data_IF_777142755959
#
_entry.id   IF_777142755959
#
_cell.length_a   1.000
_cell.length_b   1.000
_cell.length_c   1.000
_cell.angle_alpha   90.00
_cell.angle_beta   90.00
_cell.angle_gamma   90.00
#
_symmetry.space_group_name_H-M   'P 1'
#
loop_
_entity.id
_entity.type
_entity.pdbx_description
1 polymer ?
#
# COMPACT_ATOMS: atom_id res chain seq x y z
N UNK A 1 -0.67 19.32 8.15
CA UNK A 1 -1.39 19.16 9.06
C UNK A 1 -2.94 20.26 9.36
N UNK A 2 -4.13 19.70 9.33
CA UNK A 2 -5.17 20.42 9.84
C UNK A 2 -4.98 19.88 11.53
N UNK A 3 -5.98 20.67 12.42
CA UNK A 3 -6.52 20.15 13.90
C UNK A 3 -8.24 19.70 13.24
N UNK A 4 -8.53 18.52 13.92
CA UNK A 4 -9.85 18.45 13.21
C UNK A 4 -10.04 18.59 14.62
N UNK A 5 -11.37 19.22 15.90
CA UNK A 5 -12.46 18.96 16.59
C UNK A 5 -13.63 18.45 16.62
N UNK A 6 -13.78 17.73 15.53
CA UNK A 6 -15.00 16.87 14.87
C UNK A 6 -15.60 15.98 16.58
N UNK A 7 -14.40 15.17 16.79
CA UNK A 7 -14.39 13.79 18.04
C UNK A 7 -14.83 14.89 19.47
N UNK A 8 -14.51 16.29 19.81
CA UNK A 8 -14.95 17.08 20.86
C UNK A 8 -16.43 17.73 20.43
N UNK A 9 -17.15 18.02 19.68
CA UNK A 9 -18.57 18.01 19.26
C UNK A 9 -19.49 16.99 19.68
N UNK A 10 -19.14 15.52 18.71
CA UNK A 10 -19.62 14.53 19.51
C UNK A 10 -19.51 13.69 21.03
N UNK A 11 -18.58 14.15 21.72
CA UNK A 11 -18.26 14.25 22.85
C UNK A 11 -19.19 15.29 23.48
N UNK A 12 -19.53 16.59 23.21
CA UNK A 12 -20.52 17.22 23.98
C UNK A 12 -22.30 16.47 23.34
N UNK A 13 -22.06 16.18 22.45
CA UNK A 13 -23.41 15.92 21.72
C UNK A 13 -23.92 14.80 22.46
N UNK A 14 -23.02 13.94 23.14
CA UNK A 14 -23.28 12.50 23.01
C UNK A 14 -23.20 12.87 25.13
N UNK A 15 -22.82 13.51 25.75
CA UNK A 15 -22.99 14.15 27.52
C UNK A 15 -23.73 15.63 27.07
N UNK A 16 -25.11 15.96 26.15
CA UNK A 16 -26.20 17.03 26.36
C UNK A 16 -25.51 18.30 26.60
N UNK A 17 -24.02 18.74 26.58
CA UNK A 17 -23.09 20.03 26.72
C UNK A 17 -23.66 20.91 25.72
N UNK A 18 -24.08 21.87 25.50
CA UNK A 18 -23.91 23.06 24.76
C UNK A 18 -22.76 23.60 24.72
N UNK A 19 -22.51 24.49 23.50
CA UNK A 19 -20.97 24.84 23.06
C UNK A 19 -21.13 26.31 24.06
N UNK A 20 -22.47 26.61 24.53
CA UNK A 20 -22.06 27.87 25.56
C UNK A 20 -21.95 27.71 27.03
N UNK A 21 -22.37 26.44 27.52
CA UNK A 21 -21.77 25.65 28.60
C UNK A 21 -20.71 25.27 28.45
N UNK A 22 -20.13 24.80 27.38
CA UNK A 22 -19.03 24.78 27.61
C UNK A 22 -17.94 26.13 27.30
N UNK A 23 -18.22 26.94 27.25
CA UNK A 23 -17.90 28.23 27.26
C UNK A 23 -17.61 28.47 28.40
N UNK A 24 -18.84 28.96 28.97
CA UNK A 24 -19.40 28.98 30.15
C UNK A 24 -18.42 28.50 31.81
N UNK A 25 -18.52 27.58 31.71
CA UNK A 25 -17.77 26.51 32.55
C UNK A 25 -16.43 26.50 32.21
N UNK A 26 -15.92 26.58 31.23
CA UNK A 26 -14.28 27.10 30.93
C UNK A 26 -13.87 28.51 30.64
N UNK A 27 -14.70 29.52 31.25
CA UNK A 27 -14.48 30.44 30.57
C UNK A 27 -13.60 30.91 29.73
N UNK A 28 -14.04 30.18 28.14
CA UNK A 28 -13.27 30.82 26.89
C UNK A 28 -13.81 31.37 26.55
N UNK A 29 -13.21 32.15 26.10
CA UNK A 29 -13.27 33.38 24.89
C UNK A 29 -14.25 33.24 23.77
N UNK A 30 -15.00 34.00 23.34
CA UNK A 30 -16.25 33.95 22.19
C UNK A 30 -14.87 33.72 20.76
N UNK A 31 -13.88 34.24 20.71
CA UNK A 31 -12.83 33.65 19.66
C UNK A 31 -12.15 32.66 20.16
N UNK A 32 -11.95 32.07 21.20
CA UNK A 32 -11.77 30.60 21.44
C UNK A 32 -12.52 29.37 21.13
N UNK A 33 -13.76 29.62 21.39
CA UNK A 33 -14.90 28.89 20.79
C UNK A 33 -15.18 28.40 19.05
N UNK A 34 -14.57 29.83 18.65
CA UNK A 34 -15.35 30.57 17.46
C UNK A 34 -13.61 29.33 16.44
N UNK A 35 -12.81 29.40 17.21
CA UNK A 35 -11.32 28.84 16.62
C UNK A 35 -11.40 27.01 16.46
N UNK A 36 -12.41 26.33 18.03
CA UNK A 36 -12.60 25.67 17.90
C UNK A 36 -13.50 24.91 16.91
N UNK A 37 -14.24 25.55 16.56
CA UNK A 37 -15.64 25.18 15.46
C UNK A 37 -15.49 25.40 14.02
N UNK A 38 -14.11 26.07 13.98
CA UNK A 38 -13.57 26.34 12.36
C UNK A 38 -12.36 25.22 12.39
N UNK A 39 -11.74 24.25 13.51
CA UNK A 39 -10.57 23.50 13.43
C UNK A 39 -9.10 24.63 12.92
N UNK A 40 -9.62 25.37 13.91
CA UNK A 40 -8.13 26.07 14.08
C UNK A 40 -7.39 25.75 15.32
N UNK A 41 -6.20 26.20 15.41
CA UNK A 41 -5.19 25.72 16.29
C UNK A 41 -5.35 27.08 17.63
N UNK A 42 -5.84 26.02 18.69
CA UNK A 42 -5.92 26.74 20.07
C UNK A 42 -4.52 26.20 21.10
N UNK A 43 -4.41 27.28 22.16
CA UNK A 43 -3.53 26.85 23.12
C UNK A 43 -3.66 25.63 23.93
N UNK A 44 -2.57 24.90 24.10
CA UNK A 44 -2.31 23.58 24.92
C UNK A 44 -3.22 23.61 26.27
N UNK A 45 -3.09 24.51 26.75
CA UNK A 45 -3.90 25.25 28.34
C UNK A 45 -5.09 24.97 28.12
N UNK A 46 -6.11 25.72 26.73
CA UNK A 46 -7.44 25.33 26.21
C UNK A 46 -8.02 23.56 26.32
N UNK A 47 -6.95 23.41 25.44
CA UNK A 47 -7.17 21.78 25.39
C UNK A 47 -6.91 21.06 26.75
N UNK A 48 -5.85 21.09 27.54
CA UNK A 48 -6.36 20.38 28.97
C UNK A 48 -7.59 20.79 29.36
N UNK A 49 -7.63 22.27 29.91
CA UNK A 49 -8.70 22.78 30.61
C UNK A 49 -9.91 21.65 29.85
N UNK A 50 -10.36 21.84 28.57
CA UNK A 50 -11.51 20.63 28.33
C UNK A 50 -11.32 19.08 28.36
N UNK A 51 -10.30 18.85 28.14
CA UNK A 51 -9.99 17.32 28.89
C UNK A 51 -9.91 17.09 29.86
N UNK A 52 -9.83 18.09 31.11
CA UNK A 52 -10.19 17.84 32.67
C UNK A 52 -11.56 17.60 32.85
N UNK A 53 -12.39 18.25 31.99
CA UNK A 53 -13.52 18.95 32.37
C UNK A 53 -14.39 17.73 31.75
N UNK A 54 -14.23 17.35 30.63
CA UNK A 54 -14.79 16.08 29.71
C UNK A 54 -14.35 14.47 30.26
N UNK A 55 -13.11 14.75 31.30
CA UNK A 55 -12.57 13.56 31.76
C UNK A 55 -11.97 12.54 30.52
N UNK A 56 -11.67 13.11 29.51
CA UNK A 56 -11.08 12.58 28.83
C UNK A 56 -9.26 12.56 28.23
N UNK A 57 -8.74 12.44 26.87
CA UNK A 57 -7.69 12.35 26.65
C UNK A 57 -7.45 13.35 25.25
N UNK A 58 -6.96 14.42 24.90
CA UNK A 58 -6.22 15.27 24.16
C UNK A 58 -6.89 14.13 22.57
N UNK A 59 -6.66 13.17 22.59
CA UNK A 59 -6.78 12.15 21.59
C UNK A 59 -8.35 11.47 21.47
N UNK A 60 -9.37 12.08 22.23
CA UNK A 60 -10.48 11.44 22.38
C UNK A 60 -11.46 12.91 21.69
N UNK A 61 -10.34 14.01 22.04
CA UNK A 61 -11.13 15.79 21.49
C UNK A 61 -11.07 16.23 20.33
N UNK A 62 -9.74 16.00 19.88
CA UNK A 62 -8.70 15.97 18.70
C UNK A 62 -8.03 14.92 17.78
N UNK A 63 -8.25 15.23 16.29
CA UNK A 63 -7.26 14.41 15.34
C UNK A 63 -6.42 15.39 14.19
N UNK A 64 -5.35 14.93 13.96
CA UNK A 64 -4.65 16.01 13.18
C UNK A 64 -4.68 15.34 12.07
N UNK A 65 -5.66 16.24 10.85
CA UNK A 65 -6.26 15.71 9.55
C UNK A 65 -4.86 16.01 8.44
N UNK A 66 -4.19 14.68 7.97
CA UNK A 66 -3.21 15.50 7.24
C UNK A 66 -4.31 16.29 6.06
N UNK A 67 -3.84 17.32 5.70
CA UNK A 67 -4.21 17.90 4.16
C UNK A 67 -4.48 17.16 3.07
N UNK A 68 -5.71 16.64 2.74
CA UNK A 68 -5.61 15.90 1.42
C UNK A 68 -5.53 16.41 0.63
N UNK A 69 -4.25 16.42 -0.23
CA UNK A 69 -4.01 17.35 -1.29
C UNK A 69 -4.58 16.61 -2.53
N UNK A 70 -5.65 16.96 -3.29
CA UNK A 70 -6.66 16.79 -4.30
C UNK A 70 -5.93 16.59 -5.33
N UNK A 71 -4.35 17.16 -5.49
CA UNK A 71 -3.95 17.44 -6.64
C UNK A 71 -2.86 16.11 -6.55
N UNK A 72 -2.80 15.06 -5.50
CA UNK A 72 -2.14 14.01 -5.59
C UNK A 72 -2.90 12.66 -6.51
N UNK A 73 -2.08 11.70 -7.14
CA UNK A 73 -2.55 10.73 -8.04
C UNK A 73 -3.21 10.07 -6.85
N UNK A 74 -2.52 9.40 -5.84
CA UNK A 74 -3.65 8.69 -4.62
C UNK A 74 -5.12 8.96 -4.41
N UNK A 75 -4.82 10.38 -4.22
CA UNK A 75 -6.47 11.19 -4.21
C UNK A 75 -7.72 10.85 -5.44
N UNK A 76 -6.89 11.25 -6.62
CA UNK A 76 -7.14 10.71 -8.51
C UNK A 76 -8.06 9.40 -7.93
N UNK A 77 -6.99 8.19 -7.64
CA UNK A 77 -7.17 6.93 -7.63
C UNK A 77 -7.97 5.97 -6.59
N UNK A 78 -8.22 7.02 -5.52
CA UNK A 78 -9.05 6.54 -4.13
C UNK A 78 -10.71 7.48 -4.60
N UNK A 79 -10.70 8.58 -5.22
CA UNK A 79 -11.90 9.12 -5.87
C UNK A 79 -12.38 7.84 -7.46
N UNK A 80 -11.60 7.62 -8.04
CA UNK A 80 -12.04 7.17 -9.11
C UNK A 80 -12.67 5.72 -9.18
N UNK A 81 -12.03 4.86 -7.62
CA UNK A 81 -12.54 4.02 -7.04
C UNK A 81 -13.52 3.23 -7.01
N UNK A 82 -14.02 4.48 -5.84
CA UNK A 82 -15.46 5.04 -5.40
C UNK A 82 -16.53 5.33 -6.63
N UNK A 83 -16.08 6.11 -7.76
CA UNK A 83 -17.04 6.23 -8.69
C UNK A 83 -16.81 5.27 -9.68
N UNK A 84 -16.05 4.00 -9.16
CA UNK A 84 -16.40 2.67 -10.38
C UNK A 84 -16.36 3.18 -12.29
N UNK A 85 -15.26 4.45 -12.09
CA UNK A 85 -14.99 5.16 -13.31
C UNK A 85 -14.81 4.24 -14.31
N UNK A 86 -15.45 3.88 -15.06
CA UNK A 86 -14.56 2.80 -16.28
C UNK A 86 -13.69 3.79 -17.55
N UNK A 87 -13.00 3.21 -17.55
CA UNK A 87 -11.70 3.63 -18.51
C UNK A 87 -10.71 5.40 -17.95
N UNK A 88 -10.88 5.41 -16.50
CA UNK A 88 -9.91 5.79 -15.77
C UNK A 88 -8.95 5.78 -15.24
N UNK A 89 -7.83 6.84 -14.87
CA UNK A 89 -6.55 5.69 -14.85
C UNK A 89 -6.64 4.90 -13.79
N UNK A 90 -7.40 4.83 -12.57
CA UNK A 90 -7.59 3.26 -11.26
C UNK A 90 -8.06 2.33 -12.66
N UNK A 91 -8.75 2.35 -13.50
CA UNK A 91 -9.52 1.11 -14.35
C UNK A 91 -8.40 1.02 -14.92
N UNK A 92 -7.25 1.73 -15.53
CA UNK A 92 -6.41 1.19 -16.63
C UNK A 92 -5.27 0.43 -15.66
N UNK A 93 -4.76 1.33 -14.29
CA UNK A 93 -4.21 0.70 -13.75
C UNK A 93 -3.66 -0.57 -13.33
N UNK A 94 -5.38 -0.68 -12.39
CA UNK A 94 -5.55 -2.29 -12.16
C UNK A 94 -5.60 -3.13 -13.48
N UNK A 95 -5.61 -3.33 -14.41
CA UNK A 95 -5.14 -3.81 -15.79
C UNK A 95 -3.66 -4.35 -16.05
N UNK A 96 -3.57 -3.05 -16.26
CA UNK A 96 -1.90 -2.76 -16.69
C UNK A 96 -1.11 -3.45 -15.43
N UNK A 97 -1.07 -3.18 -14.53
CA UNK A 97 -0.25 -3.54 -13.32
C UNK A 97 -0.39 -5.23 -12.77
N UNK A 98 -2.01 -5.70 -13.19
CA UNK A 98 -2.08 -6.92 -12.94
C UNK A 98 -1.53 -7.68 -13.76
N UNK A 99 -2.01 -7.14 -15.14
CA UNK A 99 -1.34 -8.53 -16.40
C UNK A 99 0.44 -8.38 -16.32
N UNK A 100 1.28 -7.03 -16.02
CA UNK A 100 2.44 -7.21 -16.56
C UNK A 100 3.16 -7.82 -15.40
N UNK A 101 2.49 -7.66 -13.85
CA UNK A 101 3.51 -8.45 -12.87
C UNK A 101 2.78 -10.03 -12.84
N UNK A 102 1.78 -10.21 -13.39
CA UNK A 102 1.86 -11.98 -13.35
C UNK A 102 2.58 -12.61 -14.48
N UNK A 103 3.01 -11.80 -15.53
CA UNK A 103 3.03 -12.29 -16.91
C UNK A 103 4.67 -12.10 -16.59
N UNK A 104 5.31 -11.37 -15.53
CA UNK A 104 7.18 -11.48 -15.09
C UNK A 104 6.68 -12.55 -14.34
N UNK A 105 6.15 -13.25 -13.44
CA UNK A 105 6.39 -14.40 -13.16
C UNK A 105 6.07 -15.80 -14.03
N UNK A 106 5.21 -15.36 -15.11
CA UNK A 106 5.18 -16.43 -16.00
C UNK A 106 3.45 -16.56 -15.82
N UNK A 107 2.71 -16.09 -15.72
CA UNK A 107 1.64 -16.10 -16.72
C UNK A 107 1.10 -16.03 -17.77
N UNK A 108 0.36 -17.10 -18.39
CA UNK A 108 -0.01 -17.06 -19.74
C UNK A 108 -1.06 -16.32 -20.36
N UNK A 109 -2.02 -15.78 -19.59
CA UNK A 109 -2.95 -14.66 -19.93
C UNK A 109 -2.87 -13.38 -20.49
N UNK A 110 -3.21 -13.48 -21.74
CA UNK A 110 -3.10 -11.95 -22.22
C UNK A 110 -3.70 -10.77 -21.49
N UNK A 111 -3.41 -9.56 -21.99
CA UNK A 111 -3.56 -8.13 -21.43
C UNK A 111 -5.56 -8.36 -21.49
N UNK A 112 -5.84 -8.74 -22.54
CA UNK A 112 -7.06 -8.70 -23.36
C UNK A 112 -8.06 -9.80 -22.18
N UNK A 113 -7.92 -11.13 -22.02
CA UNK A 113 -7.87 -11.75 -21.34
C UNK A 113 -8.25 -11.19 -19.41
N UNK A 114 -6.93 -10.97 -19.14
CA UNK A 114 -6.81 -10.19 -18.05
C UNK A 114 -7.88 -8.93 -17.73
N UNK A 115 -8.36 -8.01 -18.85
CA UNK A 115 -9.62 -7.02 -19.35
C UNK A 115 -11.08 -7.48 -19.18
N UNK A 116 -10.85 -8.56 -19.50
CA UNK A 116 -12.00 -9.15 -19.69
C UNK A 116 -12.53 -9.85 -18.08
N UNK A 117 -11.51 -10.50 -17.48
CA UNK A 117 -11.94 -10.95 -15.97
C UNK A 117 -12.21 -9.86 -15.04
N UNK A 118 -11.23 -8.47 -15.51
CA UNK A 118 -11.86 -7.46 -14.50
C UNK A 118 -12.96 -6.91 -15.12
N UNK A 119 -13.39 -6.37 -15.65
CA UNK A 119 -14.49 -5.79 -16.47
C UNK A 119 -15.82 -6.78 -17.04
N UNK A 120 -15.69 -7.87 -16.77
CA UNK A 120 -16.96 -8.66 -17.22
C UNK A 120 -17.23 -9.83 -16.16
N UNK A 121 -16.09 -10.26 -15.17
CA UNK A 121 -15.80 -11.61 -14.80
C UNK A 121 -16.06 -12.69 -15.65
N UNK A 122 -15.91 -12.65 -16.91
CA UNK A 122 -15.69 -13.98 -17.64
C UNK A 122 -14.01 -14.01 -18.03
N UNK A 123 -13.81 -15.10 -18.97
CA UNK A 123 -12.32 -15.06 -19.68
C UNK A 123 -12.69 -15.89 -21.14
N UNK A 124 -12.25 -15.14 -22.13
CA UNK A 124 -12.25 -15.39 -23.55
C UNK A 124 -11.38 -16.78 -23.62
N UNK A 125 -11.73 -18.12 -23.61
CA UNK A 125 -11.17 -19.11 -24.04
C UNK A 125 -10.78 -18.95 -25.61
N UNK A 126 -8.91 -18.51 -25.79
CA UNK A 126 -8.64 -18.61 -27.03
C UNK A 126 -7.82 -20.08 -27.36
N UNK A 127 -7.44 -20.80 -27.93
CA UNK A 127 -6.60 -21.94 -28.63
C UNK A 127 -6.10 -22.99 -27.50
N UNK A 128 -5.60 -22.20 -26.57
CA UNK A 128 -5.04 -22.71 -25.35
C UNK A 128 -5.72 -22.86 -24.23
N UNK A 129 -5.85 -23.54 -23.02
CA UNK A 129 -6.80 -23.55 -21.78
C UNK A 129 -5.85 -22.37 -21.12
N UNK A 130 -6.66 -21.67 -20.42
CA UNK A 130 -5.85 -20.97 -19.14
C UNK A 130 -6.00 -21.77 -17.91
N UNK A 131 -4.39 -21.44 -17.12
CA UNK A 131 -4.80 -22.01 -16.07
C UNK A 131 -5.38 -21.44 -14.89
N UNK A 132 -6.10 -21.84 -14.25
CA UNK A 132 -6.98 -22.11 -12.84
C UNK A 132 -6.16 -20.60 -12.26
N UNK A 133 -5.29 -21.08 -11.77
CA UNK A 133 -4.07 -20.45 -10.75
C UNK A 133 -3.94 -19.15 -11.71
N UNK A 134 -3.18 -19.03 -12.62
CA UNK A 134 -3.27 -17.68 -13.19
C UNK A 134 -4.62 -16.86 -13.22
N UNK A 135 -5.47 -17.38 -13.63
CA UNK A 135 -7.37 -16.69 -13.44
C UNK A 135 -6.80 -16.01 -12.02
N UNK A 136 -7.24 -16.89 -11.58
CA UNK A 136 -7.31 -16.32 -9.58
C UNK A 136 -5.94 -15.30 -9.05
N UNK A 137 -4.68 -15.46 -9.52
CA UNK A 137 -4.13 -14.97 -9.14
C UNK A 137 -4.17 -13.40 -9.57
N UNK A 138 -4.54 -13.21 -11.31
CA UNK A 138 -5.05 -11.95 -11.80
C UNK A 138 -6.67 -11.31 -11.15
N UNK A 139 -7.33 -12.34 -10.27
CA UNK A 139 -8.24 -11.97 -9.60
C UNK A 139 -7.67 -11.28 -8.08
N UNK A 140 -6.66 -12.00 -7.57
CA UNK A 140 -6.62 -11.45 -6.42
C UNK A 140 -5.42 -10.31 -6.92
N UNK A 141 -4.85 -10.24 -7.48
CA UNK A 141 -4.09 -8.99 -7.82
C UNK A 141 -4.49 -7.82 -8.03
N UNK A 142 -5.53 -8.16 -8.24
CA UNK A 142 -7.23 -6.76 -8.53
C UNK A 142 -7.25 -6.41 -6.90
N UNK A 143 -7.58 -7.48 -6.00
CA UNK A 143 -7.70 -7.00 -5.15
C UNK A 143 -6.71 -6.68 -4.07
N UNK A 144 -5.66 -7.24 -4.05
CA UNK A 144 -4.40 -6.56 -4.06
C UNK A 144 -3.88 -5.03 -4.42
N UNK A 145 -4.34 -4.67 -5.34
CA UNK A 145 -4.17 -3.04 -6.00
C UNK A 145 -5.37 -2.45 -5.12
N UNK A 146 -6.72 -3.21 -4.85
CA UNK A 146 -7.93 -2.46 -3.87
C UNK A 146 -7.09 -1.94 -2.20
N UNK A 147 -6.86 -3.24 -1.89
CA UNK A 147 -5.95 -3.35 -0.33
C UNK A 147 -5.10 -2.10 -0.51
N UNK A 148 -4.13 -2.05 -1.23
CA UNK A 148 -3.01 -1.07 -1.47
C UNK A 148 -3.36 0.00 -1.76
N UNK A 149 -4.36 0.36 -2.72
CA UNK A 149 -5.20 1.90 -1.90
C UNK A 149 -5.49 2.76 -1.12
N UNK A 150 -6.38 1.48 -0.34
CA UNK A 150 -6.60 1.98 0.63
C UNK A 150 -6.01 2.23 1.64
N UNK A 151 -4.91 1.38 1.90
CA UNK A 151 -3.79 1.28 2.93
C UNK A 151 -2.61 2.48 2.48
N UNK A 152 -2.62 3.05 0.95
CA UNK A 152 -1.65 3.59 0.58
C UNK A 152 -0.54 4.39 1.32
N UNK A 153 -1.55 5.21 2.18
CA UNK A 153 -1.24 6.41 3.56
C UNK A 153 -0.38 5.92 4.86
N UNK A 154 -0.90 4.41 4.99
CA UNK A 154 -0.43 3.61 6.49
C UNK A 154 0.80 3.79 6.30
N UNK A 155 1.74 3.52 7.51
CA UNK A 155 3.43 3.40 7.25
C UNK A 155 3.54 1.45 7.03
N UNK A 156 4.81 1.55 6.25
CA UNK A 156 4.86 -0.14 5.62
C UNK A 156 5.17 -0.57 6.70
N UNK A 157 4.43 -1.52 7.09
CA UNK A 157 4.61 -2.84 8.11
C UNK A 157 4.78 -4.36 7.68
N UNK A 158 4.93 -5.26 8.33
CA UNK A 158 4.86 -6.45 8.37
C UNK A 158 3.41 -7.25 8.16
N UNK A 159 2.63 -6.41 8.95
CA UNK A 159 0.50 -6.39 8.64
C UNK A 159 0.55 -6.53 7.13
N UNK A 160 1.03 -5.51 6.74
CA UNK A 160 0.70 -5.52 5.39
C UNK A 160 1.09 -5.76 4.33
N UNK A 161 3.04 -6.16 4.42
CA UNK A 161 3.25 -6.98 3.84
C UNK A 161 2.63 -9.03 3.93
N UNK A 162 2.12 -9.30 4.98
CA UNK A 162 1.65 -10.20 4.48
C UNK A 162 0.19 -10.35 4.39
N UNK A 163 -0.21 -9.25 4.72
CA UNK A 163 -1.95 -9.41 4.12
C UNK A 163 -1.64 -9.46 2.36
N UNK A 164 -1.06 -8.36 1.82
CA UNK A 164 -0.78 -8.54 0.33
C UNK A 164 -0.70 -10.34 -0.21
N UNK A 165 0.44 -10.44 0.63
CA UNK A 165 0.80 -12.01 0.43
C UNK A 165 -0.36 -13.06 0.51
N UNK A 166 -1.63 -12.94 1.14
CA UNK A 166 -2.23 -13.72 1.83
C UNK A 166 -3.54 -13.27 0.97
N UNK A 167 -3.26 -11.97 0.31
CA UNK A 167 -4.74 -11.88 -0.81
C UNK A 167 -4.23 -12.56 -1.78
N UNK A 168 -2.88 -12.36 -2.04
CA UNK A 168 -2.36 -12.62 -3.52
C UNK A 168 -2.71 -14.40 -3.98
N UNK A 169 -1.80 -14.97 -2.83
CA UNK A 169 -1.88 -16.21 -3.09
C UNK A 169 -3.46 -17.27 -2.47
N UNK A 170 -4.28 -16.62 -1.98
CA UNK A 170 -5.69 -16.61 -1.31
C UNK A 170 -6.62 -18.06 -2.79
N UNK A 171 -6.75 -19.23 -2.56
CA UNK A 171 -7.40 -19.96 -3.43
C UNK A 171 -6.72 -20.22 -4.60
N UNK A 172 -5.49 -20.16 -4.67
CA UNK A 172 -4.53 -20.87 -5.79
C UNK A 172 -4.39 -22.15 -5.24
N UNK A 173 -3.61 -22.79 -6.06
CA UNK A 173 -3.36 -24.92 -5.82
C UNK A 173 -2.56 -24.94 -4.93
N UNK A 174 -1.42 -23.67 -4.47
CA UNK A 174 -0.60 -23.80 -3.49
C UNK A 174 -0.59 -23.89 -2.38
N UNK A 175 -1.86 -23.00 -2.32
CA UNK A 175 -2.80 -22.28 -1.09
C UNK A 175 -3.88 -24.07 -0.17
N UNK A 176 -3.44 -25.14 -1.15
CA UNK A 176 -3.78 -26.35 -0.23
C UNK A 176 -2.94 -27.22 -0.11
N UNK A 177 -1.67 -27.14 -0.35
CA UNK A 177 -0.45 -27.64 0.12
C UNK A 177 -0.12 -27.68 1.77
N UNK A 178 -0.28 -28.14 2.68
CA UNK A 178 0.14 -28.07 4.27
C UNK A 178 1.40 -27.36 4.21
N UNK A 179 1.99 -27.25 3.49
CA UNK A 179 3.75 -26.91 3.89
C UNK A 179 3.59 -25.24 3.68
N UNK A 180 2.81 -24.46 2.55
CA UNK A 180 2.77 -23.30 1.86
C UNK A 180 1.54 -22.48 2.68
N UNK A 181 2.11 -21.63 3.32
CA UNK A 181 1.89 -20.52 4.49
C UNK A 181 1.75 -19.12 3.24
N UNK A 182 -0.03 -19.21 3.34
CA UNK A 182 -0.45 -18.12 2.69
C UNK A 182 -0.64 -17.11 3.66
N UNK A 183 -0.13 -16.05 3.35
CA UNK A 183 -0.03 -14.77 4.28
C UNK A 183 1.03 -14.70 5.50
N UNK A 184 1.69 -16.15 5.30
CA UNK A 184 3.00 -16.10 6.46
C UNK A 184 4.46 -16.75 5.78
N UNK A 185 5.82 -16.09 6.46
CA UNK A 185 6.93 -16.43 6.04
C UNK A 185 6.87 -17.91 5.45
N UNK A 186 7.89 -18.17 4.60
CA UNK A 186 8.25 -19.40 4.20
C UNK A 186 8.70 -19.86 5.09
N UNK A 187 7.95 -21.58 5.35
CA UNK A 187 8.71 -22.77 6.21
C UNK A 187 10.35 -23.92 5.25
N UNK A 188 10.22 -23.53 3.98
CA UNK A 188 10.97 -24.20 3.64
C UNK A 188 12.08 -23.21 2.97
N UNK A 189 13.01 -23.97 2.36
CA UNK A 189 14.06 -22.89 1.97
C UNK A 189 13.52 -23.11 0.58
N UNK A 190 14.22 -22.25 -0.25
CA UNK A 190 13.88 -21.80 -1.62
C UNK A 190 15.12 -21.28 -2.33
N UNK A 191 14.95 -21.08 -3.49
CA UNK A 191 16.41 -20.40 -4.29
C UNK A 191 15.60 -19.79 -5.53
N UNK A 192 16.95 -18.72 -6.00
CA UNK A 192 16.08 -17.58 -7.06
C UNK A 192 16.94 -17.84 -8.26
N UNK A 193 16.81 -18.50 -9.15
CA UNK A 193 17.83 -18.93 -10.51
C UNK A 193 18.85 -19.45 -9.56
N UNK A 194 20.14 -19.43 -9.69
CA UNK A 194 21.42 -20.43 -8.78
C UNK A 194 21.39 -19.57 -7.37
N UNK A 195 20.97 -18.56 -6.87
CA UNK A 195 21.06 -17.97 -5.43
C UNK A 195 19.72 -18.81 -4.41
N UNK A 196 20.82 -19.05 -3.65
CA UNK A 196 19.87 -19.07 -2.04
C UNK A 196 19.64 -17.57 -1.68
N UNK A 197 17.83 -18.41 -1.36
CA UNK A 197 17.43 -17.25 -0.04
C UNK A 197 18.07 -17.05 0.74
N UNK A 198 17.58 -16.14 1.65
CA UNK A 198 17.55 -16.13 2.91
C UNK A 198 16.53 -17.29 4.13
N UNK A 199 17.18 -18.50 4.55
CA UNK A 199 16.74 -19.58 5.27
C UNK A 199 15.73 -19.15 5.94
N UNK A 200 14.68 -20.07 6.17
CA UNK A 200 13.54 -20.12 6.95
C UNK A 200 13.30 -19.35 8.25
N UNK A 201 14.57 -19.69 9.06
CA UNK A 201 14.48 -19.35 10.47
C UNK A 201 15.54 -17.80 10.57
N UNK A 202 15.81 -17.42 9.85
CA UNK A 202 16.29 -16.07 9.63
C UNK A 202 15.32 -15.15 8.79
N UNK A 203 13.88 -15.33 8.40
CA UNK A 203 13.73 -14.68 7.14
C UNK A 203 12.99 -13.47 8.42
N UNK A 204 12.30 -13.62 9.32
CA UNK A 204 12.00 -13.36 10.06
C UNK A 204 12.97 -11.94 10.58
N UNK A 205 14.15 -12.08 10.98
CA UNK A 205 14.91 -11.31 11.70
C UNK A 205 15.38 -10.61 10.62
N UNK A 206 15.59 -10.89 9.16
CA UNK A 206 15.79 -9.80 8.21
C UNK A 206 14.93 -9.25 7.98
N UNK A 207 13.64 -9.45 7.92
CA UNK A 207 12.41 -8.84 7.40
C UNK A 207 12.28 -7.44 8.73
N UNK A 208 12.62 -8.04 9.79
CA UNK A 208 12.83 -6.79 10.64
C UNK A 208 13.76 -5.46 10.24
N UNK A 209 14.65 -6.12 10.27
CA UNK A 209 16.09 -5.03 9.90
C UNK A 209 15.99 -4.40 9.17
N UNK A 210 15.16 -5.19 7.69
CA UNK A 210 14.73 -4.26 6.62
C UNK A 210 14.03 -2.96 6.58
N UNK A 211 12.46 -3.55 7.20
CA UNK A 211 11.41 -2.24 7.85
C UNK A 211 12.31 -1.46 8.81
N UNK A 212 12.90 -1.57 9.57
CA UNK A 212 13.75 -0.93 10.66
C UNK A 212 14.65 0.11 9.82
N UNK A 213 14.94 -0.56 9.01
CA UNK A 213 16.43 0.07 8.32
C UNK A 213 15.57 1.54 6.72
N UNK A 214 14.63 0.67 6.69
CA UNK A 214 13.73 1.89 5.82
C UNK A 214 13.01 2.68 6.82
N UNK A 215 12.01 2.19 7.94
CA UNK A 215 11.47 3.26 8.33
C UNK A 215 12.36 4.82 9.33
N UNK A 216 13.39 3.69 9.72
CA UNK A 216 14.79 5.11 9.97
C UNK A 216 14.90 6.19 9.12
N UNK A 217 14.17 6.19 7.81
CA UNK A 217 14.99 6.98 7.35
C UNK A 217 13.91 8.79 7.17
N UNK A 218 14.91 9.75 7.11
CA UNK A 218 13.93 11.20 7.40
C UNK A 218 13.24 11.16 6.39
N UNK A 219 13.55 11.12 5.01
CA UNK A 219 12.79 11.22 3.74
C UNK A 219 13.23 10.00 3.01
N UNK A 220 12.05 9.54 2.72
CA UNK A 220 12.03 8.38 1.84
C UNK A 220 12.19 8.87 0.39
N UNK A 221 12.71 8.24 -0.76
CA UNK A 221 13.64 8.55 -2.26
C UNK A 221 13.28 7.59 -2.69
N UNK A 222 13.35 7.97 -4.30
CA UNK A 222 12.75 6.49 -5.34
C UNK A 222 14.06 5.39 -5.20
N UNK A 223 14.66 5.88 -5.07
CA UNK A 223 16.53 5.74 -5.03
C UNK A 223 15.82 4.43 -3.40
N UNK A 224 15.47 4.86 -2.25
CA UNK A 224 15.12 4.10 -0.91
C UNK A 224 14.48 3.28 -1.21
N UNK A 225 13.07 3.11 -2.17
CA UNK A 225 11.99 2.59 -2.61
C UNK A 225 12.69 1.31 -3.23
N UNK A 226 13.76 1.57 -4.15
CA UNK A 226 14.18 0.64 -5.09
C UNK A 226 15.29 -0.32 -4.25
N UNK A 227 15.52 0.11 -3.19
CA UNK A 227 17.02 -0.35 -2.21
C UNK A 227 15.86 -1.57 -1.43
N UNK A 228 14.33 -0.90 -0.92
CA UNK A 228 13.85 -1.89 0.07
C UNK A 228 13.13 -3.21 -0.98
N UNK A 229 12.93 -2.74 -1.93
CA UNK A 229 12.76 -3.62 -3.22
C UNK A 229 13.86 -4.79 -3.41
N UNK A 230 14.78 -4.37 -3.83
CA UNK A 230 15.93 -5.19 -3.90
C UNK A 230 15.82 -5.94 -2.61
N UNK A 231 16.16 -5.73 -1.77
CA UNK A 231 16.35 -6.03 -0.30
C UNK A 231 15.48 -7.49 -0.01
N UNK A 232 14.09 -6.75 -0.73
CA UNK A 232 13.04 -7.82 -0.16
C UNK A 232 13.14 -8.60 -1.15
N UNK A 233 13.57 -8.59 -2.48
CA UNK A 233 13.59 -9.94 -3.69
C UNK A 233 14.75 -10.49 -2.95
N UNK A 234 15.71 -10.22 -2.29
CA UNK A 234 17.19 -11.18 -2.13
C UNK A 234 16.43 -11.76 -0.95
N UNK A 235 15.93 -11.02 0.56
CA UNK A 235 15.18 -11.71 1.30
C UNK A 235 14.21 -13.16 1.12
N UNK A 236 13.45 -13.16 0.10
CA UNK A 236 12.54 -13.51 -0.27
C UNK A 236 11.52 -14.40 0.65
N UNK A 237 10.82 -13.29 1.33
CA UNK A 237 10.42 -13.72 2.35
C UNK A 237 9.15 -15.13 2.53
N UNK A 238 8.39 -15.40 1.02
CA UNK A 238 7.32 -16.07 0.84
C UNK A 238 7.74 -17.09 0.39
N UNK A 239 7.23 -18.51 0.30
CA UNK A 239 7.20 -19.82 -0.46
C UNK A 239 6.92 -18.84 -1.91
N UNK A 240 6.41 -18.40 -1.96
CA UNK A 240 6.12 -17.87 -4.15
C UNK A 240 5.48 -16.42 -3.79
N UNK A 241 5.32 -16.02 -4.70
CA UNK A 241 4.45 -14.14 -4.78
C UNK A 241 5.03 -13.38 -4.34
N UNK A 242 6.88 -13.42 -4.28
CA UNK A 242 7.71 -12.37 -3.69
C UNK A 242 7.68 -11.33 -4.25
N UNK A 243 7.59 -11.74 -6.09
CA UNK A 243 7.83 -10.64 -7.02
C UNK A 243 6.82 -9.83 -6.86
N UNK A 244 5.68 -10.35 -6.80
CA UNK A 244 4.57 -9.73 -7.12
C UNK A 244 3.72 -8.69 -6.09
N UNK A 245 4.08 -9.19 -4.69
CA UNK A 245 4.13 -8.78 -3.09
C UNK A 245 5.01 -7.30 -3.68
N UNK A 246 6.43 -7.71 -3.81
CA UNK A 246 7.23 -6.60 -3.78
C UNK A 246 6.81 -5.50 -4.90
N UNK A 247 6.63 -5.64 -5.88
CA UNK A 247 6.11 -4.69 -6.93
C UNK A 247 4.93 -3.87 -6.51
N UNK A 248 3.65 -4.51 -5.93
CA UNK A 248 2.64 -3.78 -5.24
C UNK A 248 3.35 -2.96 -4.14
N UNK A 249 3.88 -3.49 -2.98
CA UNK A 249 5.15 -2.61 -2.04
C UNK A 249 5.75 -1.17 -2.79
N UNK A 250 6.35 -1.36 -3.86
CA UNK A 250 6.63 -0.50 -4.63
C UNK A 250 5.92 0.29 -5.12
N UNK A 251 4.86 0.18 -5.97
CA UNK A 251 3.61 0.88 -5.94
C UNK A 251 3.09 1.91 -5.02
N UNK A 252 2.46 1.21 -3.54
CA UNK A 252 2.05 1.68 -2.88
C UNK A 252 3.03 2.99 -1.73
N UNK A 253 4.44 2.40 -1.98
CA UNK A 253 5.40 3.89 -1.17
C UNK A 253 5.54 4.45 -2.49
N UNK A 254 5.45 4.22 -3.36
CA UNK A 254 5.43 5.64 -4.55
C UNK A 254 4.25 6.42 -4.43
N UNK A 255 3.43 6.08 -4.27
CA UNK A 255 1.82 6.71 -3.99
C UNK A 255 2.22 7.38 -2.37
N UNK A 256 2.72 6.71 -1.61
CA UNK A 256 2.60 7.73 -0.01
C UNK A 256 3.38 8.72 -0.10
N UNK A 257 4.53 8.66 -0.85
CA UNK A 257 5.54 9.78 -0.73
C UNK A 257 5.40 10.55 -1.83
N UNK A 258 4.18 10.80 -2.94
CA UNK A 258 4.13 11.67 -4.00
C UNK A 258 5.31 11.39 -5.13
N UNK A 259 5.56 10.21 -5.20
CA UNK A 259 6.53 10.03 -6.43
C UNK A 259 5.53 9.00 -7.41
N UNK A 260 5.55 9.60 -8.65
CA UNK A 260 5.23 9.08 -10.06
C UNK A 260 5.36 7.40 -9.51
N UNK A 261 4.32 6.46 -9.51
CA UNK A 261 4.78 5.14 -9.97
C UNK A 261 5.00 4.52 -10.85
N UNK A 262 5.66 3.31 -11.09
CA UNK A 262 5.93 2.74 -12.64
C UNK A 262 4.83 1.22 -12.97
N UNK A 263 4.88 0.91 -13.86
CA UNK A 263 4.61 -0.50 -13.64
C UNK A 263 5.58 -1.23 -14.90
N UNK A 264 6.25 -2.14 -14.56
CA UNK A 264 7.29 -3.32 -15.36
C UNK A 264 6.74 -3.57 -16.24
N UNK A 265 6.67 -3.64 -17.40
CA UNK A 265 5.92 -4.20 -18.40
C UNK A 265 6.79 -5.02 -18.75
N UNK A 266 6.43 -6.46 -19.74
CA UNK A 266 7.09 -7.51 -19.92
C UNK A 266 8.14 -7.59 -20.95
N UNK A 267 8.34 -6.58 -21.50
CA UNK A 267 9.27 -6.41 -22.57
C UNK A 267 10.90 -5.83 -21.50
N UNK A 268 10.34 -4.95 -20.43
CA UNK A 268 11.51 -4.58 -19.32
C UNK A 268 12.07 -5.86 -18.56
N UNK A 269 11.21 -6.52 -18.82
CA UNK A 269 11.51 -7.75 -17.92
C UNK A 269 12.91 -8.15 -17.51
N UNK A 270 13.53 -8.39 -18.38
CA UNK A 270 15.16 -8.67 -18.66
C UNK A 270 15.97 -8.01 -18.03
N UNK A 271 15.89 -6.28 -18.24
CA UNK A 271 16.77 -5.38 -17.63
C UNK A 271 16.19 -5.10 -16.27
N UNK A 272 15.08 -5.24 -15.92
CA UNK A 272 14.39 -5.67 -14.27
C UNK A 272 15.38 -6.81 -13.83
N UNK A 273 15.29 -7.52 -14.22
CA UNK A 273 16.20 -8.76 -13.91
C UNK A 273 17.62 -8.62 -13.31
N UNK A 274 18.23 -7.89 -14.65
CA UNK A 274 19.51 -7.20 -14.18
C UNK A 274 19.91 -6.48 -13.35
N UNK A 275 19.11 -5.21 -13.44
CA UNK A 275 18.73 -4.28 -12.37
C UNK A 275 18.78 -4.61 -10.81
N UNK A 276 17.74 -5.49 -10.79
CA UNK A 276 17.96 -6.31 -9.16
C UNK A 276 19.71 -7.10 -9.10
N UNK A 277 19.89 -7.77 -9.68
CA UNK A 277 20.93 -8.99 -9.58
C UNK A 277 22.51 -7.69 -9.56
N UNK A 278 22.50 -6.88 -10.37
CA UNK A 278 23.45 -5.65 -10.50
C UNK A 278 23.18 -4.48 -9.22
N UNK A 279 22.26 -4.52 -8.74
CA UNK A 279 21.78 -3.20 -7.65
C UNK A 279 23.12 -2.39 -6.74
N UNK A 280 24.21 -3.95 -6.37
CA UNK A 280 25.16 -3.37 -5.11
C UNK A 280 26.83 -2.52 -6.23
N UNK A 281 26.42 -2.79 -7.64
CA UNK A 281 27.88 -2.29 -8.56
C UNK A 281 27.31 -1.59 -9.21
N UNK A 282 26.37 -1.01 -9.72
CA UNK A 282 25.26 -0.44 -10.43
C UNK A 282 23.79 -0.17 -10.80
N UNK A 283 23.58 0.73 -9.49
CA UNK A 283 22.25 1.35 -9.52
C UNK A 283 21.68 1.93 -10.63
N UNK A 284 22.03 2.10 -11.20
CA UNK A 284 21.27 2.50 -12.24
C UNK A 284 20.59 2.04 -13.51
N UNK A 285 20.98 0.34 -13.56
CA UNK A 285 20.12 -0.77 -14.47
C UNK A 285 18.86 -0.60 -13.77
N UNK A 286 18.81 -0.85 -12.19
CA UNK A 286 17.59 -0.80 -12.69
C UNK A 286 16.40 1.23 -11.86
N UNK A 287 16.99 2.04 -11.43
CA UNK A 287 16.46 3.08 -11.73
C UNK A 287 15.83 3.00 -13.31
N UNK A 288 17.13 3.62 -14.42
CA UNK A 288 16.78 3.78 -15.85
C UNK A 288 15.50 3.01 -15.83
N UNK A 289 15.43 1.46 -15.33
CA UNK A 289 14.40 0.71 -16.27
C UNK A 289 13.09 1.52 -15.71
N UNK A 290 13.22 1.72 -13.99
CA UNK A 290 11.57 1.82 -13.53
C UNK A 290 11.71 3.36 -14.17
N UNK A 291 12.68 4.07 -14.34
CA UNK A 291 12.02 5.57 -15.23
C UNK A 291 11.56 5.20 -15.99
N UNK A 292 12.27 4.20 -16.96
CA UNK A 292 11.68 3.87 -18.29
C UNK A 292 10.44 3.86 -18.38
N UNK A 293 10.01 2.94 -17.84
CA UNK A 293 8.66 2.48 -17.11
C UNK A 293 7.25 3.61 -16.68
N UNK A 294 8.01 4.72 -16.08
CA UNK A 294 6.49 6.10 -16.07
C UNK A 294 6.25 6.61 -17.37
N UNK A 295 7.04 6.64 -18.63
CA UNK A 295 6.99 7.51 -19.37
C UNK A 295 5.63 6.83 -20.37
N UNK A 296 4.87 6.65 -19.97
CA UNK A 296 3.50 6.17 -20.37
C UNK A 296 2.27 5.56 -19.71
#
# INVERSE_FOLDING_TARGET
MNVSYRKLFEILKKKDISKSQLKEVLDLSSATLAKLSKNEQVSMTTLIAICNYLNCQPGDIMELEHKIDKDTLLYRLKEEKKAKLKGSIYHQTQIKLAYNSNHIEGSRLTEDQTRYIYETNTIGLEKEPASIDDIMETINHFQCFDYMIDCANNTLDEEFIKTTHKILKTNTSDSRLPWFNVGEYKSRRNMVADRQTTPPGKVKKEMDKLLNEYLGKQNISFDDILDFHVKFERIHPFQDGNGRTGRIIMFKECLKYNIVPFIIEDNLKMFYYRGLKEWDNEKGYLRDTCLTARSE
#
